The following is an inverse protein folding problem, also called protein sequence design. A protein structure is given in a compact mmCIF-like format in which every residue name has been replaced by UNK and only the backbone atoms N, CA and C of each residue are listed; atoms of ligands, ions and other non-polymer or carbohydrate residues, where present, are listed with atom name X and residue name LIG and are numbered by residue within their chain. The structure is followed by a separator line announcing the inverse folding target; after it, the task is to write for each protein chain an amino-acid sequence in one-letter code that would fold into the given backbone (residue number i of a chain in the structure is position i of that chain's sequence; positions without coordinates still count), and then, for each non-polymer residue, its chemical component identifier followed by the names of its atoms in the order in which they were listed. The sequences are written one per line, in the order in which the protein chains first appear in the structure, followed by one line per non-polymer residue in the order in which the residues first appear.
data_IF_225403013154
#
_entry.id   IF_225403013154
#
_cell.length_a   1.000
_cell.length_b   1.000
_cell.length_c   1.000
_cell.angle_alpha   90.00
_cell.angle_beta   90.00
_cell.angle_gamma   90.00
#
_symmetry.space_group_name_H-M   'P 1'
#
loop_
_entity.id
_entity.type
_entity.pdbx_description
1 polymer ?
#
# COMPACT_ATOMS: atom_id res chain seq x y z
N UNK A 1 18.63 18.89 6.80
CA UNK A 1 16.97 18.58 6.07
C UNK A 1 16.29 18.03 7.24
N UNK A 2 15.12 19.02 8.03
CA UNK A 2 14.03 18.09 8.61
C UNK A 2 13.19 17.43 7.38
N UNK A 3 13.03 16.17 7.40
CA UNK A 3 11.96 15.39 6.56
C UNK A 3 10.65 15.40 7.42
N UNK A 4 9.91 15.91 6.44
CA UNK A 4 8.31 15.83 7.07
C UNK A 4 8.24 14.19 7.28
N UNK A 5 7.60 14.15 8.44
CA UNK A 5 6.51 12.50 8.72
C UNK A 5 5.55 12.50 7.71
N UNK A 6 4.73 13.23 6.82
CA UNK A 6 3.72 12.87 6.31
C UNK A 6 4.41 12.04 4.84
N UNK A 7 5.56 12.77 4.15
CA UNK A 7 6.60 12.16 3.10
C UNK A 7 7.19 10.83 3.49
N UNK A 8 7.96 10.66 4.68
CA UNK A 8 8.22 9.13 5.02
C UNK A 8 7.05 8.33 4.80
N UNK A 9 5.81 8.72 5.70
CA UNK A 9 4.72 7.47 5.62
C UNK A 9 4.51 6.68 3.83
N UNK A 10 4.55 8.07 2.92
CA UNK A 10 4.07 7.86 1.58
C UNK A 10 5.40 6.50 1.17
N UNK A 11 6.41 6.78 1.27
CA UNK A 11 7.32 5.50 0.93
C UNK A 11 7.30 4.75 1.50
N UNK A 12 6.94 4.48 3.17
CA UNK A 12 6.73 3.09 3.90
C UNK A 12 5.54 2.24 3.57
N UNK A 13 4.05 3.20 3.03
CA UNK A 13 3.04 2.38 2.60
C UNK A 13 3.05 2.00 1.11
N UNK A 14 4.21 2.77 0.36
CA UNK A 14 4.40 1.84 -1.05
C UNK A 14 4.84 0.73 -1.31
N UNK A 15 6.38 0.69 0.03
CA UNK A 15 7.06 -0.85 0.44
C UNK A 15 6.13 -1.48 0.61
N UNK A 16 5.17 -1.25 1.56
CA UNK A 16 4.13 -2.16 1.93
C UNK A 16 3.12 -2.93 0.76
N UNK A 17 2.87 -1.72 -0.13
CA UNK A 17 2.43 -2.27 -1.12
C UNK A 17 2.84 -2.74 -2.14
N UNK A 18 4.28 -3.04 -1.97
CA UNK A 18 5.12 -3.87 -3.14
C UNK A 18 5.40 -2.42 -3.91
N UNK A 19 5.32 -1.61 -3.66
CA UNK A 19 5.80 -0.77 -5.29
C UNK A 19 7.33 -0.36 -5.11
N UNK A 20 7.92 -0.78 -5.05
CA UNK A 20 9.41 -0.89 -4.56
C UNK A 20 9.86 0.64 -5.62
N UNK A 21 9.86 0.50 -6.80
CA UNK A 21 10.19 1.53 -7.86
C UNK A 21 9.51 3.08 -7.65
N UNK A 22 8.02 2.75 -7.33
CA UNK A 22 7.72 3.88 -6.77
C UNK A 22 7.87 4.62 -5.45
N UNK A 23 8.29 3.97 -4.49
CA UNK A 23 8.75 4.43 -3.47
C UNK A 23 10.27 4.64 -3.50
N UNK A 24 11.10 4.54 -4.01
CA UNK A 24 12.41 4.59 -4.73
C UNK A 24 11.82 6.33 -5.57
N UNK A 25 11.50 6.21 -6.40
CA UNK A 25 11.02 7.54 -7.49
C UNK A 25 10.72 8.82 -6.14
N UNK A 26 9.98 8.77 -5.26
CA UNK A 26 9.13 9.34 -3.88
C UNK A 26 10.30 9.75 -2.97
N UNK A 27 11.25 8.98 -2.93
CA UNK A 27 12.37 9.09 -2.19
C UNK A 27 13.26 10.15 -2.64
N UNK A 28 13.53 9.81 -4.09
CA UNK A 28 14.50 11.12 -4.87
C UNK A 28 13.57 12.41 -4.89
N UNK A 29 12.57 12.38 -4.76
CA UNK A 29 11.51 13.76 -4.64
C UNK A 29 11.45 14.59 -4.04
N UNK A 30 11.66 13.44 -2.49
CA UNK A 30 11.67 13.58 -1.12
C UNK A 30 13.37 14.81 -1.31
N UNK A 31 14.00 13.61 -1.37
CA UNK A 31 15.75 14.77 -1.49
C UNK A 31 15.79 15.96 -2.47
N UNK A 32 15.06 15.53 -4.26
CA UNK A 32 15.08 17.17 -4.51
C UNK A 32 14.34 18.32 -4.10
N UNK A 33 13.52 17.87 -2.45
CA UNK A 33 12.40 19.15 -2.33
C UNK A 33 11.12 19.72 -3.34
N UNK A 34 10.57 18.74 -4.28
CA UNK A 34 10.25 19.04 -5.35
C UNK A 34 8.74 19.90 -4.85
N UNK A 35 8.47 20.62 -5.33
CA UNK A 35 7.20 21.45 -4.30
C UNK A 35 5.85 20.87 -5.27
N UNK A 36 5.82 20.10 -6.50
CA UNK A 36 5.04 19.21 -6.94
C UNK A 36 4.52 18.55 -6.20
N UNK A 37 5.13 17.71 -5.58
CA UNK A 37 4.99 16.47 -4.92
C UNK A 37 4.89 16.99 -3.36
N UNK A 38 5.42 18.08 -2.55
CA UNK A 38 4.88 18.22 -1.54
C UNK A 38 3.35 18.63 -1.01
N UNK A 39 2.70 19.10 -2.30
CA UNK A 39 1.52 19.82 -2.89
C UNK A 39 0.67 18.34 -2.93
N UNK A 40 1.04 17.45 -3.79
CA UNK A 40 0.64 16.35 -4.16
C UNK A 40 0.17 15.31 -2.68
N UNK A 41 0.99 15.24 -1.58
CA UNK A 41 0.93 14.71 -0.48
C UNK A 41 -0.45 14.19 0.74
N UNK A 42 -1.64 15.36 0.41
CA UNK A 42 -2.60 14.94 0.48
C UNK A 42 -3.47 13.87 0.00
N UNK A 43 -3.35 14.65 -1.03
CA UNK A 43 -3.88 13.26 -2.20
C UNK A 43 -3.33 11.57 -2.10
N UNK A 44 -1.74 12.05 -2.45
CA UNK A 44 -1.20 10.35 -2.20
C UNK A 44 -1.21 9.60 -0.91
N UNK A 45 -1.47 10.33 0.17
CA UNK A 45 -1.92 9.86 1.46
C UNK A 45 -3.46 9.26 1.11
N UNK A 46 -4.17 9.67 0.71
CA UNK A 46 -5.95 9.05 0.52
C UNK A 46 -5.42 8.02 -0.55
N UNK A 47 -5.42 8.18 -0.97
CA UNK A 47 -5.28 6.78 -2.23
C UNK A 47 -4.36 5.97 -1.79
N UNK A 48 -3.58 6.01 -1.27
CA UNK A 48 -2.35 5.06 -0.73
C UNK A 48 -3.49 4.36 0.55
N UNK A 49 -4.06 4.83 1.45
CA UNK A 49 -4.91 4.14 2.38
C UNK A 49 -5.93 3.81 2.15
N UNK A 50 -6.70 4.16 0.82
CA UNK A 50 -7.83 3.32 -0.06
C UNK A 50 -7.19 1.89 -0.76
N UNK A 51 -6.38 1.97 -1.08
CA UNK A 51 -5.19 0.90 -1.84
C UNK A 51 -5.40 -0.27 -0.77
N UNK A 52 -4.83 0.69 0.32
CA UNK A 52 -4.69 -0.92 1.58
C UNK A 52 -5.90 -1.35 1.79
N UNK A 53 -6.48 -0.64 2.16
CA UNK A 53 -7.92 -1.05 2.57
C UNK A 53 -8.39 -1.88 1.90
N UNK A 54 -8.77 -1.56 0.12
CA UNK A 54 -8.87 -2.37 -0.85
C UNK A 54 -8.40 -3.72 -0.77
N UNK A 55 -7.09 -3.62 -0.48
CA UNK A 55 -6.27 -5.30 -0.67
C UNK A 55 -6.76 -5.92 0.42
N UNK A 56 -6.79 -5.47 1.37
CA UNK A 56 -7.03 -5.82 2.90
C UNK A 56 -8.94 -6.62 2.77
N UNK A 57 -9.46 -6.08 2.26
CA UNK A 57 -10.80 -6.71 2.14
C UNK A 57 -10.99 -7.43 0.84
N UNK A 58 -10.15 -7.37 0.18
CA UNK A 58 -9.99 -8.55 -0.78
C UNK A 58 -9.18 -9.51 -0.77
N UNK A 59 -8.15 -9.59 0.57
CA UNK A 59 -7.48 -10.76 1.28
C UNK A 59 -8.37 -11.38 2.27
N UNK A 60 -9.65 -10.54 2.86
CA UNK A 60 -10.13 -11.80 3.91
C UNK A 60 -10.98 -12.27 3.00
N UNK A 61 -12.33 -11.50 2.38
CA UNK A 61 -12.62 -12.45 0.77
C UNK A 61 -11.97 -14.12 0.44
N UNK A 62 -10.75 -13.67 -0.13
CA UNK A 62 -9.67 -15.02 -0.58
C UNK A 62 -10.06 -16.12 0.44
N UNK A 63 -9.54 -15.71 1.47
CA UNK A 63 -9.71 -16.60 2.56
C UNK A 63 -10.72 -17.04 2.80
N UNK A 64 -11.93 -16.25 3.18
CA UNK A 64 -12.88 -16.82 3.67
C UNK A 64 -13.28 -17.77 2.70
N UNK A 65 -13.23 -17.69 0.83
CA UNK A 65 -14.14 -18.43 0.12
C UNK A 65 -12.98 -20.00 0.20
N UNK A 66 -11.91 -19.66 0.47
CA UNK A 66 -10.82 -20.92 0.44
C UNK A 66 -11.11 -21.35 2.07
N UNK A 67 -11.54 -21.42 3.03
CA UNK A 67 -11.32 -21.72 4.22
C UNK A 67 -12.89 -22.52 3.95
N UNK A 68 -14.17 -21.88 3.18
CA UNK A 68 -15.46 -22.56 3.07
C UNK A 68 -14.80 -23.81 2.01
N UNK A 69 -14.05 -23.82 1.10
CA UNK A 69 -13.66 -24.86 0.37
C UNK A 69 -13.06 -26.05 0.82
N UNK A 70 -12.46 -25.83 1.77
CA UNK A 70 -11.63 -26.80 2.27
C UNK A 70 -12.37 -28.14 3.09
N UNK A 71 -13.40 -28.02 3.99
CA UNK A 71 -13.96 -29.48 4.47
C UNK A 71 -14.28 -30.11 3.55
N UNK A 72 -14.98 -29.59 2.05
CA UNK A 72 -15.76 -30.48 1.16
C UNK A 72 -14.57 -31.90 0.44
N UNK A 73 -13.62 -31.06 0.57
CA UNK A 73 -12.52 -31.82 -0.65
C UNK A 73 -11.80 -33.26 0.38
N UNK A 74 -11.80 -32.73 1.43
CA UNK A 74 -11.27 -33.70 2.22
C UNK A 74 -12.01 -34.93 2.51
N UNK A 75 -12.83 -35.38 2.24
CA UNK A 75 -13.86 -36.80 2.81
C UNK A 75 -14.15 -36.71 1.56
N UNK A 76 -13.58 -36.88 0.48
CA UNK A 76 -13.77 -37.18 -0.73
C UNK A 76 -12.24 -38.73 -1.38
N UNK A 77 -11.70 -38.77 -0.68
CA UNK A 77 -10.31 -39.25 -0.78
C UNK A 77 -10.73 -40.93 0.47
#
# INVERSE_FOLDING_TARGET
MRHDPASAAIVIMLRSLKMYGLAQAVTDLIELGAPAFEAAIPILTQLLKAEMAEREVRSIAYHMKASCLDPIMNHAA
#
